data_IF_157779982713
#
_entry.id   IF_157779982713
#
_cell.length_a   1.000
_cell.length_b   1.000
_cell.length_c   1.000
_cell.angle_alpha   90.00
_cell.angle_beta   90.00
_cell.angle_gamma   90.00
#
_symmetry.space_group_name_H-M   'P 1'
#
loop_
_entity.id
_entity.type
_entity.pdbx_description
1 polymer ?
#
# COMPACT_ATOMS: atom_id res chain seq x y z
N UNK A 1 15.69 14.23 -18.51
CA UNK A 1 16.48 12.96 -17.93
C UNK A 1 17.55 13.40 -16.94
N UNK A 2 18.10 15.12 -17.23
CA UNK A 2 18.88 15.47 -16.17
C UNK A 2 18.89 15.66 -14.98
N UNK A 3 17.50 16.02 -14.39
CA UNK A 3 16.66 16.38 -13.26
C UNK A 3 16.48 15.32 -12.32
N UNK A 4 15.97 13.95 -13.41
CA UNK A 4 15.40 12.62 -12.70
C UNK A 4 17.11 11.83 -12.04
N UNK A 5 17.89 12.33 -12.67
CA UNK A 5 19.40 11.76 -12.62
C UNK A 5 19.84 12.75 -11.14
N UNK A 6 19.55 13.91 -11.13
CA UNK A 6 19.87 14.95 -10.26
C UNK A 6 19.06 14.71 -8.97
N UNK A 7 18.07 14.23 -9.09
CA UNK A 7 17.73 13.83 -7.60
C UNK A 7 17.65 12.58 -7.25
N UNK A 8 17.82 11.40 -8.33
CA UNK A 8 18.12 10.06 -7.36
C UNK A 8 19.56 10.45 -7.06
N UNK A 9 20.54 11.17 -7.17
CA UNK A 9 21.80 11.72 -6.65
C UNK A 9 21.92 12.09 -5.33
N UNK A 10 20.87 13.15 -5.43
CA UNK A 10 20.44 13.92 -4.31
C UNK A 10 19.67 13.09 -3.18
N UNK A 11 19.04 11.72 -3.76
CA UNK A 11 18.04 10.50 -3.24
C UNK A 11 19.49 9.86 -1.87
N UNK A 12 20.28 9.30 -2.67
CA UNK A 12 21.27 8.64 -1.96
C UNK A 12 22.02 9.47 -0.67
N UNK A 13 22.44 11.17 -1.22
CA UNK A 13 23.42 11.73 -0.09
C UNK A 13 22.20 12.15 0.77
N UNK A 14 20.95 12.20 0.43
CA UNK A 14 19.97 12.41 1.27
C UNK A 14 19.95 11.06 2.24
N UNK A 15 19.89 10.02 2.10
CA UNK A 15 19.70 8.47 2.71
C UNK A 15 20.86 8.45 3.38
N UNK A 16 21.76 8.04 3.40
CA UNK A 16 22.94 8.54 3.75
C UNK A 16 23.52 9.61 4.72
N UNK A 17 23.11 10.83 4.71
CA UNK A 17 22.61 11.17 5.64
C UNK A 17 22.36 10.92 6.90
N UNK A 18 20.80 10.62 6.58
CA UNK A 18 19.94 10.12 7.58
C UNK A 18 20.56 8.54 8.45
N UNK A 19 21.17 7.92 7.34
CA UNK A 19 22.09 6.71 8.41
C UNK A 19 23.21 7.21 9.11
N UNK A 20 23.76 8.00 8.67
CA UNK A 20 24.86 8.76 9.56
C UNK A 20 24.25 9.24 10.68
N UNK A 21 23.36 10.20 10.73
CA UNK A 21 22.58 11.04 12.11
C UNK A 21 21.89 10.35 12.72
N UNK A 22 21.00 8.98 12.36
CA UNK A 22 19.82 8.74 13.43
C UNK A 22 19.84 7.38 13.11
N UNK A 23 21.26 6.76 12.30
CA UNK A 23 21.13 4.98 12.40
C UNK A 23 20.19 4.29 11.99
N UNK A 24 20.03 3.32 12.45
CA UNK A 24 18.74 2.75 12.63
C UNK A 24 17.17 3.08 13.49
N UNK A 25 17.16 4.55 14.48
CA UNK A 25 16.42 4.88 14.78
C UNK A 25 14.70 5.28 13.90
N UNK A 26 15.04 5.45 13.02
CA UNK A 26 14.15 6.04 12.02
C UNK A 26 13.63 4.99 11.19
N UNK A 27 14.38 4.11 10.96
CA UNK A 27 13.77 2.60 10.48
C UNK A 27 12.38 2.20 10.74
N UNK A 28 11.02 2.55 10.31
CA UNK A 28 9.99 2.19 11.07
C UNK A 28 9.58 0.39 10.74
N UNK A 29 8.99 -0.40 10.90
CA UNK A 29 8.96 -1.76 10.44
C UNK A 29 8.87 -1.89 8.74
N UNK A 30 9.31 -2.62 8.43
CA UNK A 30 9.49 -3.06 7.10
C UNK A 30 10.28 -1.98 6.38
N UNK A 31 10.95 -1.02 6.92
CA UNK A 31 11.55 -0.05 6.06
C UNK A 31 13.59 -0.79 6.21
N UNK A 32 14.42 -1.12 5.02
CA UNK A 32 15.00 -1.05 5.32
C UNK A 32 15.90 -0.23 4.35
N UNK A 33 17.28 -0.07 4.65
CA UNK A 33 18.38 0.98 3.57
C UNK A 33 18.44 -0.04 2.52
N UNK A 34 18.01 0.85 1.17
CA UNK A 34 18.82 0.24 0.06
C UNK A 34 19.42 -0.50 0.03
N UNK A 35 19.91 -1.71 -1.09
CA UNK A 35 21.10 -2.10 -1.49
C UNK A 35 21.45 -1.37 -2.17
N UNK A 36 23.17 -1.53 -1.90
CA UNK A 36 23.99 -0.51 -2.27
C UNK A 36 24.37 0.87 -1.42
N UNK A 37 23.23 0.82 -0.43
CA UNK A 37 23.68 2.01 0.52
C UNK A 37 25.19 1.40 1.36
N UNK A 38 26.02 1.39 1.11
CA UNK A 38 27.42 0.54 1.76
C UNK A 38 27.34 1.19 3.45
N UNK A 39 27.91 0.28 4.14
CA UNK A 39 28.84 1.28 5.26
C UNK A 39 30.10 1.55 4.49
N UNK A 40 30.64 3.23 4.41
CA UNK A 40 31.73 3.88 3.98
C UNK A 40 31.59 3.84 2.52
N UNK A 41 30.90 4.21 1.53
CA UNK A 41 30.97 4.78 -0.29
C UNK A 41 31.54 6.14 0.37
N UNK A 42 32.56 6.06 -0.06
CA UNK A 42 33.55 7.23 -0.36
C UNK A 42 33.07 8.03 -1.30
N UNK A 43 33.16 9.50 -0.89
CA UNK A 43 32.03 10.86 -1.47
C UNK A 43 32.61 11.19 -2.70
N UNK A 44 33.43 10.66 -2.80
CA UNK A 44 34.54 11.01 -4.76
C UNK A 44 33.93 9.77 -5.66
N UNK A 45 33.32 8.57 -5.30
CA UNK A 45 32.88 7.99 -6.40
C UNK A 45 31.42 7.76 -6.67
N UNK A 46 31.63 7.51 -8.25
CA UNK A 46 30.29 7.29 -8.60
C UNK A 46 29.29 6.69 -7.94
N UNK A 47 27.74 7.34 -8.09
CA UNK A 47 26.78 6.55 -7.05
C UNK A 47 25.63 6.35 -8.10
N UNK A 48 25.72 4.95 -7.89
CA UNK A 48 24.11 3.96 -9.00
C UNK A 48 23.55 3.32 -7.78
N UNK A 49 22.47 3.49 -7.99
CA UNK A 49 21.77 3.09 -7.60
C UNK A 49 20.72 2.36 -8.28
N UNK A 50 20.42 0.86 -8.45
CA UNK A 50 19.32 0.00 -9.22
C UNK A 50 18.11 0.69 -9.04
N UNK A 51 17.08 0.52 -9.96
CA UNK A 51 15.72 1.03 -10.10
C UNK A 51 15.26 0.47 -9.05
N UNK A 52 14.96 -0.83 -7.95
CA UNK A 52 14.56 -1.46 -7.03
C UNK A 52 15.33 -0.90 -5.35
N UNK A 53 16.37 -0.87 -6.01
CA UNK A 53 17.08 0.44 -4.73
C UNK A 53 16.81 1.97 -4.76
N UNK A 54 16.23 2.28 -5.70
CA UNK A 54 15.75 3.79 -5.90
C UNK A 54 14.41 3.71 -5.13
N UNK A 55 13.55 2.71 -5.59
CA UNK A 55 12.16 2.50 -5.40
C UNK A 55 12.27 2.72 -3.65
N UNK A 56 13.30 1.32 -3.05
CA UNK A 56 13.24 1.51 -1.68
C UNK A 56 13.38 2.49 -0.74
N UNK A 57 14.33 3.66 -1.75
CA UNK A 57 15.50 4.75 -0.87
C UNK A 57 14.11 5.93 -1.06
N UNK A 58 13.27 5.75 -2.04
CA UNK A 58 12.13 6.90 -2.20
C UNK A 58 11.19 6.35 -1.05
N UNK A 59 10.78 5.28 -0.57
CA UNK A 59 9.97 4.72 0.41
C UNK A 59 10.09 5.37 1.90
N UNK A 60 11.38 4.92 2.00
CA UNK A 60 12.48 5.15 3.18
C UNK A 60 12.63 6.64 2.88
N UNK A 61 12.72 7.30 2.43
CA UNK A 61 13.38 9.14 2.63
C UNK A 61 11.61 9.37 2.80
N UNK A 62 10.59 9.14 1.93
CA UNK A 62 8.97 9.44 2.40
C UNK A 62 8.56 9.28 3.51
N UNK A 63 8.70 8.35 4.36
CA UNK A 63 9.09 7.71 5.48
C UNK A 63 9.74 8.44 6.52
N UNK A 64 10.66 8.55 6.32
CA UNK A 64 11.57 9.49 7.00
C UNK A 64 10.82 11.09 7.40
N UNK A 65 10.97 11.65 6.44
CA UNK A 65 10.69 13.09 6.03
C UNK A 65 9.05 13.23 6.67
N UNK A 66 8.35 12.14 6.83
CA UNK A 66 7.10 12.55 7.37
C UNK A 66 7.38 12.22 8.63
N UNK A 67 7.62 11.63 9.54
CA UNK A 67 8.18 11.15 10.57
C UNK A 67 8.98 12.40 11.08
N UNK A 68 9.90 13.03 10.83
CA UNK A 68 10.73 13.81 11.26
C UNK A 68 10.31 14.87 11.02
N UNK A 69 9.60 15.47 10.09
CA UNK A 69 9.07 17.02 9.39
C UNK A 69 10.57 17.78 8.72
N UNK A 70 11.71 16.85 8.56
CA UNK A 70 12.40 17.39 7.84
C UNK A 70 12.22 17.57 6.62
N UNK A 71 13.54 18.91 6.01
CA UNK A 71 13.00 19.21 4.98
C UNK A 71 14.18 18.37 3.86
N UNK A 72 13.87 18.58 2.34
CA UNK A 72 14.90 18.01 1.31
C UNK A 72 14.70 19.46 0.70
N UNK A 73 16.09 20.11 0.91
CA UNK A 73 16.93 21.06 0.12
C UNK A 73 16.53 21.57 -0.96
N UNK A 74 17.19 20.47 -1.84
CA UNK A 74 17.19 20.09 -3.65
C UNK A 74 16.02 20.74 -3.78
N UNK A 75 14.65 19.36 -3.18
CA UNK A 75 13.29 19.92 -3.57
C UNK A 75 12.76 20.82 -3.43
N UNK A 76 12.60 21.93 -1.95
CA UNK A 76 12.22 22.61 -1.46
C UNK A 76 12.87 23.91 -2.19
N UNK A 77 14.26 23.92 -2.61
CA UNK A 77 14.75 24.94 -3.80
C UNK A 77 13.62 25.25 -5.23
N UNK A 78 13.54 23.90 -5.49
CA UNK A 78 13.12 23.34 -6.59
C UNK A 78 11.55 23.74 -7.24
N UNK A 79 11.21 23.29 -5.79
CA UNK A 79 9.75 24.05 -5.85
C UNK A 79 9.46 25.19 -5.66
N UNK A 80 10.29 26.06 -5.33
CA UNK A 80 10.00 27.74 -4.98
C UNK A 80 10.12 28.33 -6.57
N UNK A 81 11.24 27.83 -7.20
CA UNK A 81 11.72 28.18 -8.74
C UNK A 81 10.25 27.48 -9.27
N UNK A 82 8.97 27.11 -9.13
CA UNK A 82 7.85 26.63 -9.60
C UNK A 82 7.94 25.29 -11.01
N UNK A 83 9.04 24.36 -10.24
CA UNK A 83 9.13 23.50 -11.02
C UNK A 83 8.24 22.03 -11.00
N UNK A 84 7.48 22.40 -10.02
CA UNK A 84 5.95 21.57 -10.05
C UNK A 84 5.16 21.48 -10.91
N UNK A 85 4.66 23.02 -11.04
CA UNK A 85 4.19 23.44 -12.26
C UNK A 85 4.39 23.05 -13.27
N UNK A 86 5.51 23.66 -13.35
CA UNK A 86 6.48 23.71 -14.94
C UNK A 86 6.31 21.96 -15.80
N UNK A 87 6.74 20.72 -14.33
CA UNK A 87 6.43 19.47 -14.61
C UNK A 87 5.39 19.00 -15.36
N UNK A 88 4.28 19.36 -14.78
CA UNK A 88 2.86 19.48 -14.71
C UNK A 88 2.45 19.82 -16.22
N UNK A 89 2.46 21.44 -16.37
CA UNK A 89 3.04 21.55 -18.06
C UNK A 89 3.38 21.68 -18.67
N UNK A 90 4.67 20.34 -19.13
CA UNK A 90 5.81 19.58 -19.78
C UNK A 90 4.72 18.54 -19.65
N UNK A 91 3.92 17.85 -19.17
CA UNK A 91 3.19 16.63 -19.44
C UNK A 91 1.80 17.39 -20.54
N UNK A 92 0.96 18.17 -20.39
CA UNK A 92 -0.01 18.58 -20.35
C UNK A 92 0.47 19.34 -22.06
N UNK A 93 1.86 20.08 -21.96
CA UNK A 93 2.49 20.38 -23.77
C UNK A 93 2.47 19.08 -24.52
N UNK A 94 3.28 17.79 -23.84
CA UNK A 94 3.64 16.86 -24.82
C UNK A 94 2.49 16.28 -25.37
N UNK A 95 1.56 16.32 -24.62
CA UNK A 95 0.54 15.52 -25.05
C UNK A 95 -0.17 16.48 -26.21
N UNK A 96 -0.88 17.83 -26.06
CA UNK A 96 -1.32 18.24 -26.95
C UNK A 96 -0.45 18.55 -28.09
N UNK A 97 1.15 18.60 -28.02
CA UNK A 97 2.23 19.15 -29.51
C UNK A 97 2.24 17.52 -29.93
N UNK A 98 1.79 16.90 -29.17
CA UNK A 98 2.75 14.84 -29.96
C UNK A 98 3.63 15.10 -30.88
N UNK A 99 4.66 16.07 -30.04
CA UNK A 99 6.30 15.00 -30.87
C UNK A 99 6.82 13.92 -30.65
N UNK A 100 7.92 13.70 -31.09
CA UNK A 100 8.82 12.31 -31.24
C UNK A 100 9.33 12.54 -29.78
N UNK A 101 9.34 10.99 -28.77
CA UNK A 101 9.65 11.26 -27.84
C UNK A 101 8.81 11.98 -26.94
N UNK A 102 7.66 12.04 -26.67
CA UNK A 102 7.15 12.76 -25.96
C UNK A 102 6.66 12.26 -24.88
N UNK A 103 6.74 10.59 -24.86
CA UNK A 103 6.19 9.63 -23.56
C UNK A 103 7.71 9.77 -23.07
N UNK A 104 8.49 9.31 -23.75
CA UNK A 104 9.75 9.55 -23.15
C UNK A 104 10.16 10.77 -21.95
N UNK A 105 10.01 12.03 -22.70
CA UNK A 105 9.43 13.49 -21.98
C UNK A 105 9.11 13.45 -20.44
N UNK A 106 7.49 13.04 -20.58
CA UNK A 106 6.42 12.98 -19.76
C UNK A 106 6.83 11.65 -18.91
N UNK A 107 7.34 10.57 -19.36
CA UNK A 107 8.28 10.09 -18.15
C UNK A 107 9.34 10.25 -17.36
N UNK A 108 10.24 11.25 -17.70
CA UNK A 108 10.73 12.05 -17.02
C UNK A 108 10.13 12.78 -16.33
N UNK A 109 9.33 13.36 -16.30
CA UNK A 109 8.20 14.61 -15.72
C UNK A 109 8.21 13.69 -14.58
N UNK A 110 7.56 12.57 -14.85
CA UNK A 110 6.53 11.66 -14.08
C UNK A 110 7.60 11.40 -12.83
N UNK A 111 8.62 10.56 -13.24
CA UNK A 111 9.77 10.07 -12.53
C UNK A 111 10.19 11.02 -11.61
N UNK A 112 10.32 12.61 -12.24
CA UNK A 112 11.00 13.78 -11.22
C UNK A 112 9.78 14.11 -10.06
N UNK A 113 8.85 13.85 -10.78
CA UNK A 113 7.41 14.32 -9.93
C UNK A 113 7.14 12.98 -8.74
N UNK A 114 7.38 11.74 -9.50
CA UNK A 114 7.85 10.82 -7.72
C UNK A 114 9.06 11.27 -6.97
N UNK A 115 9.91 11.37 -7.34
CA UNK A 115 11.14 11.77 -6.49
C UNK A 115 10.65 13.13 -5.64
N UNK A 116 9.88 13.98 -6.14
CA UNK A 116 9.60 15.23 -5.25
C UNK A 116 8.64 15.22 -4.37
N UNK A 117 7.73 13.91 -4.72
CA UNK A 117 6.71 13.29 -3.38
C UNK A 117 7.09 13.06 -2.21
N UNK A 118 8.64 12.74 -1.88
CA UNK A 118 8.76 12.50 -1.00
C UNK A 118 8.59 13.64 0.25
N UNK A 119 7.82 14.63 -0.33
CA UNK A 119 8.15 15.95 0.11
C UNK A 119 6.54 15.96 1.01
N UNK A 120 5.95 16.46 2.06
CA UNK A 120 4.37 16.10 2.22
C UNK A 120 4.06 17.27 1.71
N UNK A 121 4.62 18.92 1.36
CA UNK A 121 4.10 19.68 0.80
C UNK A 121 4.06 20.17 -0.23
N UNK A 122 5.27 19.18 -0.98
CA UNK A 122 4.94 18.73 -2.48
C UNK A 122 3.51 17.52 -3.13
N UNK A 123 3.35 17.10 -2.40
CA UNK A 123 1.95 16.22 -2.22
C UNK A 123 0.76 17.01 -1.98
N UNK A 124 0.75 17.79 -1.36
CA UNK A 124 -0.34 18.83 -1.05
C UNK A 124 -0.29 20.20 -2.25
N UNK A 125 0.80 20.23 -2.49
CA UNK A 125 0.87 21.03 -3.75
C UNK A 125 0.09 20.18 -5.32
N UNK A 126 0.41 19.14 -5.13
CA UNK A 126 -0.29 18.47 -6.23
C UNK A 126 -2.08 18.69 -5.86
N UNK A 127 -2.65 18.81 -5.02
CA UNK A 127 -4.07 19.07 -4.59
C UNK A 127 -4.35 20.43 -4.68
N UNK A 128 -3.32 21.24 -5.00
CA UNK A 128 -3.74 22.84 -5.85
C UNK A 128 -3.66 23.52 -7.15
N UNK A 129 -4.63 24.07 -7.98
CA UNK A 129 -4.86 24.51 -8.85
C UNK A 129 -3.78 25.15 -9.53
N UNK A 130 -3.50 24.99 -10.42
CA UNK A 130 -2.13 25.32 -10.81
C UNK A 130 -2.40 25.91 -12.58
N UNK A 131 -2.28 27.15 -13.05
CA UNK A 131 -2.41 27.74 -14.50
C UNK A 131 -1.39 27.06 -15.09
N UNK A 132 -2.30 26.23 -16.22
CA UNK A 132 -1.00 25.43 -17.13
C UNK A 132 -0.81 26.58 -18.32
N UNK A 133 0.53 25.84 -18.99
CA UNK A 133 0.43 26.65 -20.56
C UNK A 133 -0.55 26.72 -21.85
N UNK A 134 -1.36 25.53 -21.47
CA UNK A 134 -2.61 25.64 -22.58
C UNK A 134 -3.74 26.56 -22.33
N UNK A 135 -3.96 27.42 -20.84
CA UNK A 135 -4.57 28.48 -20.24
C UNK A 135 -6.02 27.75 -19.56
N UNK A 136 -5.50 26.43 -19.05
CA UNK A 136 -6.69 25.83 -18.26
C UNK A 136 -5.76 25.81 -16.70
N UNK A 137 -6.91 25.96 -16.18
CA UNK A 137 -6.87 25.59 -14.68
C UNK A 137 -6.93 24.12 -14.22
N UNK A 138 -5.95 23.23 -13.83
CA UNK A 138 -6.00 21.74 -13.26
C UNK A 138 -5.07 21.62 -12.19
N UNK A 139 -5.48 21.03 -11.21
CA UNK A 139 -4.79 20.57 -10.36
C UNK A 139 -3.96 18.84 -10.28
N UNK A 140 -2.60 18.61 -9.83
CA UNK A 140 -1.57 17.66 -10.19
C UNK A 140 -2.39 16.68 -10.21
N UNK A 141 -3.01 16.11 -8.69
CA UNK A 141 -4.04 15.09 -8.77
C UNK A 141 -5.02 15.11 -10.38
N UNK A 142 -5.77 15.90 -10.02
CA UNK A 142 -6.71 15.50 -11.90
C UNK A 142 -5.38 15.19 -13.08
N UNK A 143 -4.74 15.60 -13.40
CA UNK A 143 -3.77 15.54 -14.79
C UNK A 143 -2.98 14.13 -14.28
N UNK A 144 -2.87 13.26 -12.90
CA UNK A 144 -2.61 11.72 -12.49
C UNK A 144 -3.65 11.26 -12.99
N UNK A 145 -5.00 11.53 -12.18
CA UNK A 145 -5.71 10.69 -12.72
C UNK A 145 -6.40 10.61 -14.32
N UNK A 146 -6.08 11.70 -14.93
CA UNK A 146 -6.42 11.73 -16.22
C UNK A 146 -5.24 10.59 -17.06
N UNK A 147 -4.25 10.64 -16.92
CA UNK A 147 -2.70 9.75 -17.63
C UNK A 147 -3.14 8.30 -16.75
N UNK A 148 -4.12 7.97 -16.01
CA UNK A 148 -4.47 6.56 -15.20
C UNK A 148 -5.72 6.03 -15.45
N UNK A 149 -6.66 6.80 -16.18
CA UNK A 149 -7.82 7.06 -16.84
C UNK A 149 -7.70 6.52 -18.35
N UNK A 150 -6.41 7.04 -18.99
CA UNK A 150 -5.98 6.76 -20.47
C UNK A 150 -6.93 7.92 -21.21
N UNK A 151 -6.95 8.96 -20.55
CA UNK A 151 -7.66 10.30 -21.10
C UNK A 151 -6.59 10.81 -21.71
N UNK A 152 -5.30 11.22 -21.48
CA UNK A 152 -4.25 11.87 -21.91
C UNK A 152 -3.01 10.96 -21.84
N UNK A 153 -2.21 11.04 -22.76
CA UNK A 153 -0.73 9.77 -22.79
C UNK A 153 -1.52 8.51 -22.92
N UNK A 154 -2.17 8.40 -23.49
CA UNK A 154 -2.38 6.28 -23.09
C UNK A 154 -1.44 6.01 -24.02
N UNK A 155 0.06 5.19 -22.77
CA UNK A 155 0.91 4.58 -22.94
C UNK A 155 1.60 3.77 -21.89
N UNK A 156 1.26 2.75 -21.27
CA UNK A 156 1.54 1.98 -20.42
C UNK A 156 2.83 2.02 -19.01
N UNK A 157 3.78 2.85 -19.77
CA UNK A 157 5.16 3.58 -18.75
C UNK A 157 4.86 4.51 -18.47
N UNK A 158 3.99 5.36 -19.02
CA UNK A 158 3.30 6.32 -18.27
C UNK A 158 2.01 6.54 -17.45
N UNK A 159 1.23 5.30 -17.33
CA UNK A 159 0.29 4.97 -16.34
C UNK A 159 0.74 4.76 -15.19
N UNK A 160 1.99 3.58 -15.61
CA UNK A 160 3.16 2.86 -14.16
C UNK A 160 3.58 3.81 -13.63
N UNK A 161 4.27 5.27 -14.38
CA UNK A 161 4.88 6.20 -13.56
C UNK A 161 3.64 7.00 -12.88
N UNK A 162 2.67 7.20 -13.54
CA UNK A 162 1.56 8.56 -13.04
C UNK A 162 1.17 7.57 -11.44
N UNK A 163 0.70 6.15 -11.20
CA UNK A 163 0.36 5.20 -10.36
C UNK A 163 1.41 5.67 -9.32
N UNK A 164 2.89 5.29 -9.29
CA UNK A 164 3.88 5.72 -9.05
C UNK A 164 3.79 6.95 -8.12
N UNK A 165 3.53 7.79 -8.68
CA UNK A 165 3.47 8.78 -7.81
C UNK A 165 2.30 9.39 -7.33
N UNK A 166 1.32 8.82 -7.77
CA UNK A 166 -0.19 8.30 -6.71
C UNK A 166 0.10 8.09 -5.55
N UNK A 167 0.56 7.10 -5.80
CA UNK A 167 1.03 5.80 -4.72
C UNK A 167 1.48 6.63 -3.34
N UNK A 168 2.88 6.91 -3.67
CA UNK A 168 3.70 7.98 -2.82
C UNK A 168 3.05 9.13 -2.42
N UNK A 169 2.33 9.55 -3.13
CA UNK A 169 0.97 10.85 -2.16
C UNK A 169 0.12 10.17 -1.10
N UNK A 170 0.01 8.83 -1.52
CA UNK A 170 -1.28 8.43 -0.53
C UNK A 170 -0.89 7.58 0.61
N UNK A 171 0.52 6.65 0.44
CA UNK A 171 0.82 6.22 1.18
C UNK A 171 1.21 6.38 2.73
N UNK A 172 0.32 5.59 3.46
CA UNK A 172 0.84 5.76 5.04
C UNK A 172 1.58 4.81 6.00
N UNK A 173 2.53 5.48 6.38
CA UNK A 173 3.41 3.75 7.07
C UNK A 173 2.35 3.33 7.91
N UNK A 174 2.53 2.22 8.65
CA UNK A 174 1.71 1.51 9.58
C UNK A 174 1.75 2.01 11.05
N UNK A 175 3.12 1.89 11.17
CA UNK A 175 3.11 2.56 12.50
C UNK A 175 2.35 3.43 12.93
N UNK A 176 2.60 4.44 12.12
CA UNK A 176 2.03 5.93 12.04
C UNK A 176 -0.34 5.41 12.55
N UNK A 177 -0.67 4.37 12.27
CA UNK A 177 -1.89 3.73 12.55
C UNK A 177 -2.31 3.12 13.37
N UNK A 178 -1.01 2.29 13.79
CA UNK A 178 -0.99 1.83 15.20
C UNK A 178 -1.17 2.53 16.23
N UNK A 179 -0.74 3.41 16.34
CA UNK A 179 -1.13 4.30 17.61
C UNK A 179 -2.38 3.96 17.92
N UNK A 180 -3.49 3.76 17.05
CA UNK A 180 -4.98 3.79 17.09
C UNK A 180 -5.41 2.28 18.40
N UNK A 181 -4.68 1.79 18.67
CA UNK A 181 -5.36 0.32 19.15
C UNK A 181 -4.87 -0.09 20.37
N UNK A 182 -3.41 0.42 20.71
CA UNK A 182 -2.69 0.14 21.91
C UNK A 182 -3.07 1.09 23.47
N UNK A 183 -3.62 2.01 23.29
CA UNK A 183 -3.98 2.92 24.24
C UNK A 183 -5.07 2.94 25.02
N UNK A 184 -5.83 2.15 25.07
CA UNK A 184 -6.84 1.54 26.07
C UNK A 184 -5.79 0.72 27.02
N UNK A 185 -5.16 1.36 27.93
CA UNK A 185 -5.27 1.22 29.55
C UNK A 185 -3.80 1.39 30.09
N UNK A 186 -3.75 2.43 30.22
CA UNK A 186 -2.91 3.38 31.31
C UNK A 186 -3.12 4.36 31.86
N UNK A 187 -4.57 5.05 32.28
CA UNK A 187 -4.18 6.26 32.81
C UNK A 187 -3.67 6.39 33.97
N UNK A 188 -2.55 6.54 33.47
CA UNK A 188 -1.52 7.21 34.63
C UNK A 188 -1.00 9.18 34.51
N UNK A 189 -2.08 10.00 35.76
CA UNK A 189 -2.22 11.18 35.81
C UNK A 189 -1.16 11.65 35.60
N UNK A 190 -0.63 12.18 34.65
CA UNK A 190 -0.10 13.57 34.38
C UNK A 190 -0.27 14.32 34.39
N UNK A 191 -0.20 15.38 35.66
CA UNK A 191 -0.16 17.26 35.76
C UNK A 191 0.82 17.15 35.03
N UNK A 192 0.37 17.94 34.12
CA UNK A 192 1.27 19.63 33.45
C UNK A 192 1.18 19.37 32.20
N UNK A 193 0.89 20.69 32.02
CA UNK A 193 0.40 21.41 30.29
C UNK A 193 0.80 21.30 29.02
N UNK A 194 1.44 20.08 28.81
CA UNK A 194 2.20 19.31 27.35
C UNK A 194 1.33 18.58 27.08
N UNK A 195 0.33 19.81 26.33
CA UNK A 195 -0.73 18.82 25.04
C UNK A 195 0.74 18.45 23.75
N UNK A 196 0.78 17.16 23.95
CA UNK A 196 1.85 16.19 23.16
C UNK A 196 1.88 16.64 21.93
N UNK A 197 3.27 16.83 21.51
CA UNK A 197 3.78 17.12 20.02
C UNK A 197 2.87 16.31 19.04
N UNK A 198 2.82 14.85 19.77
CA UNK A 198 2.14 13.83 18.92
C UNK A 198 1.18 14.37 18.58
N UNK A 199 0.64 14.43 19.36
CA UNK A 199 -1.35 14.60 18.92
C UNK A 199 -1.18 15.62 17.80
N UNK A 200 -0.54 16.99 17.93
CA UNK A 200 -0.50 17.77 16.84
C UNK A 200 -0.30 17.40 15.80
N UNK A 201 1.22 16.12 15.43
CA UNK A 201 1.82 15.66 14.12
C UNK A 201 0.35 14.46 13.48
N UNK A 202 -0.01 13.73 14.66
CA UNK A 202 -1.30 13.45 14.13
C UNK A 202 -2.64 13.75 13.19
N UNK A 203 -2.76 15.19 14.02
CA UNK A 203 -3.91 15.83 13.61
C UNK A 203 -3.16 16.39 12.03
N UNK A 204 -2.11 16.73 11.82
CA UNK A 204 -1.99 17.81 10.62
C UNK A 204 -1.75 16.52 9.10
N UNK A 205 -1.29 15.36 10.12
CA UNK A 205 -1.10 13.88 9.61
C UNK A 205 -2.46 13.27 8.77
N UNK A 206 -3.56 13.53 9.63
CA UNK A 206 -4.87 13.26 9.14
C UNK A 206 -5.02 14.38 8.31
N UNK A 207 -5.08 15.74 8.32
CA UNK A 207 -5.90 16.79 7.74
C UNK A 207 -5.03 16.63 6.01
N UNK A 208 -3.61 16.09 5.96
CA UNK A 208 -2.81 15.83 5.14
C UNK A 208 -3.51 14.78 4.20
N UNK A 209 -4.00 13.94 4.62
CA UNK A 209 -4.61 12.59 4.09
C UNK A 209 -5.86 12.93 3.57
N UNK A 210 -6.53 13.74 4.12
CA UNK A 210 -8.25 14.32 4.01
C UNK A 210 -7.85 14.75 3.14
N UNK A 211 -6.83 15.75 2.61
CA UNK A 211 -7.13 16.78 1.51
C UNK A 211 -6.58 16.11 0.22
N UNK A 212 -5.64 14.91 0.20
CA UNK A 212 -5.23 14.37 -1.08
C UNK A 212 -6.55 13.34 -1.30
N UNK A 213 -7.41 12.52 -0.16
CA UNK A 213 -8.33 12.06 -0.33
C UNK A 213 -9.58 12.96 -1.06
N UNK A 214 -9.91 13.78 -0.40
CA UNK A 214 -10.72 14.87 -0.96
C UNK A 214 -10.79 15.47 -2.27
N UNK A 215 -9.69 15.75 -3.02
CA UNK A 215 -9.22 15.50 -4.00
C UNK A 215 -8.56 14.77 -5.07
N UNK A 216 -8.40 13.28 -4.86
CA UNK A 216 -8.61 12.26 -5.33
C UNK A 216 -10.14 11.96 -5.79
N UNK A 217 -11.02 11.80 -4.58
CA UNK A 217 -12.39 11.76 -4.78
C UNK A 217 -13.12 12.44 -5.77
N UNK A 218 -12.82 14.07 -5.91
CA UNK A 218 -13.39 14.98 -6.82
C UNK A 218 -13.24 14.34 -8.21
N UNK A 219 -12.41 13.17 -8.74
CA UNK A 219 -11.86 13.06 -10.10
C UNK A 219 -12.33 11.41 -10.18
N UNK A 220 -13.31 11.44 -9.27
CA UNK A 220 -14.25 9.93 -9.43
C UNK A 220 -12.57 9.01 -9.26
N UNK A 221 -11.90 9.01 -8.67
CA UNK A 221 -10.17 7.82 -8.45
C UNK A 221 -10.46 6.61 -8.16
N UNK A 222 -11.75 6.55 -7.22
CA UNK A 222 -12.04 4.73 -6.83
C UNK A 222 -12.50 4.18 -8.09
N UNK A 223 -13.46 4.62 -9.26
CA UNK A 223 -13.79 4.13 -10.17
C UNK A 223 -12.55 3.71 -11.58
N UNK A 224 -12.09 4.76 -11.69
CA UNK A 224 -10.51 4.37 -12.31
C UNK A 224 -9.47 3.62 -11.79
N UNK A 225 -9.23 3.69 -10.88
CA UNK A 225 -8.40 2.97 -10.31
C UNK A 225 -8.99 1.80 -10.29
N UNK A 226 -9.89 1.14 -9.85
CA UNK A 226 -10.76 -0.05 -10.59
C UNK A 226 -10.87 -0.48 -11.95
N UNK A 227 -10.92 0.62 -12.75
CA UNK A 227 -10.92 0.43 -13.87
C UNK A 227 -9.14 -0.22 -14.42
N UNK A 228 -8.25 0.51 -14.50
CA UNK A 228 -6.84 0.66 -13.75
C UNK A 228 -6.75 -0.80 -13.62
N UNK A 229 -7.17 -2.00 -12.36
CA UNK A 229 -6.96 -3.40 -11.80
C UNK A 229 -7.51 -4.70 -13.06
N UNK A 230 -8.39 -3.46 -13.95
CA UNK A 230 -9.36 -4.12 -14.74
C UNK A 230 -8.49 -4.74 -16.45
N UNK A 231 -7.43 -4.27 -16.56
CA UNK A 231 -6.72 -3.56 -17.49
C UNK A 231 -6.01 -5.38 -17.84
N UNK A 232 -6.08 -5.66 -19.34
CA UNK A 232 -5.76 -6.64 -20.31
C UNK A 232 -4.74 -6.13 -21.25
N UNK A 233 -4.39 -5.10 -21.03
CA UNK A 233 -3.77 -4.09 -22.10
C UNK A 233 -3.18 -3.03 -22.27
N UNK A 234 -1.81 -2.51 -22.77
CA UNK A 234 -0.91 -4.12 -23.42
C UNK A 234 -0.68 -5.09 -22.43
N UNK A 235 -0.88 -6.67 -23.14
CA UNK A 235 -0.44 -7.77 -22.21
C UNK A 235 0.69 -7.60 -21.20
N UNK A 236 1.81 -6.87 -22.10
CA UNK A 236 3.17 -6.96 -21.22
C UNK A 236 3.46 -6.48 -19.73
N UNK A 237 1.74 -5.51 -19.69
CA UNK A 237 2.19 -4.73 -18.48
C UNK A 237 1.45 -4.76 -17.38
N UNK A 238 -0.09 -5.53 -18.21
CA UNK A 238 -0.91 -5.79 -17.02
C UNK A 238 -0.89 -5.94 -16.17
N UNK A 239 -0.05 -7.03 -15.77
CA UNK A 239 -0.34 -7.18 -14.36
C UNK A 239 0.63 -6.42 -13.33
N UNK A 240 1.49 -5.55 -13.99
CA UNK A 240 2.18 -4.39 -13.09
C UNK A 240 1.42 -3.82 -12.96
N UNK A 241 0.94 -3.00 -14.18
CA UNK A 241 -0.39 -2.30 -13.72
C UNK A 241 -1.68 -2.10 -12.67
N UNK A 242 -2.08 -3.47 -12.75
CA UNK A 242 -3.10 -4.24 -11.51
C UNK A 242 -2.53 -3.97 -10.66
N UNK A 243 -1.07 -4.80 -10.33
CA UNK A 243 -0.47 -4.87 -8.62
C UNK A 243 -0.52 -2.88 -8.33
N UNK A 244 -0.26 -2.32 -9.44
CA UNK A 244 0.28 -0.86 -8.97
C UNK A 244 -1.17 0.06 -8.44
N UNK A 245 -2.26 -0.30 -9.27
CA UNK A 245 -3.68 0.07 -9.21
C UNK A 245 -3.89 -0.57 -8.01
N UNK A 246 -4.11 -2.06 -7.78
CA UNK A 246 -4.18 -2.95 -6.26
C UNK A 246 -3.46 -2.55 -4.78
N UNK A 247 -2.42 -1.92 -4.90
CA UNK A 247 -1.61 -1.17 -3.93
C UNK A 247 -1.90 0.38 -3.95
N UNK A 248 -2.66 1.39 -4.87
CA UNK A 248 -3.08 2.23 -4.45
C UNK A 248 -4.59 2.20 -3.89
N UNK A 249 -5.33 1.60 -4.34
CA UNK A 249 -6.63 1.39 -3.77
C UNK A 249 -6.42 0.42 -1.98
N UNK A 250 -5.47 -0.38 -2.15
CA UNK A 250 -4.84 -1.17 -0.77
C UNK A 250 -4.63 0.50 0.40
N UNK A 251 -3.48 1.35 -0.39
CA UNK A 251 -3.32 2.48 0.76
C UNK A 251 -4.32 3.32 0.70
N UNK A 252 -5.59 4.03 0.03
CA UNK A 252 -6.85 4.27 0.22
C UNK A 252 -7.86 3.56 1.30
N UNK A 253 -7.56 2.87 1.22
CA UNK A 253 -8.57 1.70 1.92
C UNK A 253 -8.20 1.78 3.40
N UNK A 254 -6.76 2.42 3.82
CA UNK A 254 -6.39 2.60 4.94
C UNK A 254 -7.29 3.93 5.70
N UNK A 255 -8.59 4.70 4.86
CA UNK A 255 -9.04 5.16 5.24
C UNK A 255 -10.67 4.54 5.25
N UNK A 256 -11.45 4.98 6.51
CA UNK A 256 -12.83 4.50 6.95
C UNK A 256 -13.89 4.50 6.08
N UNK A 257 -13.55 5.84 5.13
CA UNK A 257 -14.85 6.03 4.42
C UNK A 257 -14.61 5.29 2.83
N UNK A 258 -13.18 5.56 2.56
CA UNK A 258 -13.30 4.46 1.15
C UNK A 258 -12.99 2.93 1.87
N UNK A 259 -12.75 2.64 2.88
CA UNK A 259 -12.81 1.05 3.12
C UNK A 259 -14.37 0.85 2.88
N UNK A 260 -15.40 1.11 3.66
CA UNK A 260 -16.49 1.19 3.89
C UNK A 260 -17.28 1.40 2.33
N UNK A 261 -16.40 2.13 1.59
CA UNK A 261 -17.01 1.64 -0.24
C UNK A 261 -16.67 0.63 -0.83
N UNK A 262 -15.38 0.34 -0.95
CA UNK A 262 -14.77 -0.84 -1.64
C UNK A 262 -15.32 -2.26 -0.83
N UNK A 263 -15.83 -2.38 0.37
CA UNK A 263 -16.25 -3.15 1.34
C UNK A 263 -17.35 -3.86 0.79
N UNK A 264 -18.49 -2.62 0.13
CA UNK A 264 -20.04 -3.30 -0.48
C UNK A 264 -19.60 -3.30 -1.84
N UNK A 265 -19.07 -3.41 -2.58
CA UNK A 265 -18.21 -3.21 -4.19
C UNK A 265 -18.44 -4.60 -4.49
N UNK A 266 -18.93 -5.11 -5.60
CA UNK A 266 -18.90 -6.70 -5.94
C UNK A 266 -17.51 -6.69 -5.92
N UNK A 267 -16.58 -5.76 -6.53
CA UNK A 267 -15.07 -6.00 -6.68
C UNK A 267 -14.18 -7.14 -5.69
N UNK A 268 -15.17 -6.44 -4.62
CA UNK A 268 -14.20 -7.69 -3.10
C UNK A 268 -15.43 -8.39 -2.92
N UNK A 269 -16.97 -8.39 -2.50
CA UNK A 269 -17.53 -9.27 -2.14
C UNK A 269 -17.75 -10.36 -3.14
N UNK A 270 -18.03 -9.95 -4.72
CA UNK A 270 -18.39 -10.97 -5.72
C UNK A 270 -17.17 -11.55 -5.96
N UNK A 271 -16.38 -11.90 -5.15
CA UNK A 271 -14.95 -12.63 -5.72
C UNK A 271 -14.36 -11.31 -7.61
N UNK A 272 -14.41 -10.90 -7.94
CA UNK A 272 -14.07 -10.16 -8.53
C UNK A 272 -12.87 -10.05 -8.86
N UNK A 273 -12.17 -9.32 -8.21
CA UNK A 273 -10.75 -9.06 -7.78
C UNK A 273 -10.45 -10.68 -7.73
N UNK A 274 -10.59 -11.68 -7.07
CA UNK A 274 -10.36 -12.99 -6.99
C UNK A 274 -10.29 -13.55 -8.13
N UNK A 275 -11.04 -13.70 -9.18
CA UNK A 275 -10.82 -14.40 -10.18
C UNK A 275 -10.00 -13.88 -11.17
N UNK A 276 -9.77 -12.26 -10.93
CA UNK A 276 -8.51 -11.77 -12.04
C UNK A 276 -7.30 -12.36 -11.40
N UNK A 277 -7.09 -13.03 -10.00
CA UNK A 277 -5.90 -13.28 -9.39
C UNK A 277 -5.56 -15.03 -9.86
N UNK A 278 -6.79 -15.45 -10.55
CA UNK A 278 -6.30 -17.11 -10.73
C UNK A 278 -5.31 -17.12 -12.07
N UNK A 279 -5.31 -16.13 -13.02
CA UNK A 279 -4.52 -16.76 -14.19
C UNK A 279 -3.61 -15.06 -13.98
N UNK A 280 -2.14 -14.85 -14.98
CA UNK A 280 -1.36 -14.12 -15.74
C UNK A 280 -2.13 -13.75 -16.46
N UNK A 281 -1.98 -12.35 -16.78
CA UNK A 281 -2.37 -12.09 -18.12
C UNK A 281 -0.76 -12.14 -19.26
N UNK A 282 0.07 -12.15 -19.07
CA UNK A 282 1.17 -12.86 -19.38
C UNK A 282 2.02 -13.66 -18.88
N UNK A 283 2.29 -14.94 -19.40
CA UNK A 283 2.69 -16.26 -18.96
C UNK A 283 3.94 -16.32 -18.53
N UNK A 284 5.07 -15.55 -19.80
CA UNK A 284 6.40 -14.83 -19.34
C UNK A 284 6.56 -14.38 -17.96
N UNK A 285 5.48 -13.12 -17.69
CA UNK A 285 5.87 -11.93 -16.73
C UNK A 285 4.80 -12.95 -15.21
N UNK A 286 5.16 -13.88 -15.06
CA UNK A 286 4.48 -14.52 -13.54
C UNK A 286 4.67 -13.57 -12.31
N UNK A 287 6.16 -13.38 -12.53
CA UNK A 287 6.67 -12.27 -11.13
C UNK A 287 6.21 -11.43 -11.58
N UNK A 288 5.60 -10.64 -11.95
CA UNK A 288 4.19 -9.51 -12.03
C UNK A 288 2.83 -9.88 -11.53
N UNK A 289 2.31 -10.95 -12.42
CA UNK A 289 1.31 -11.77 -11.58
C UNK A 289 1.48 -11.35 -9.75
N UNK A 290 2.81 -12.84 -9.65
CA UNK A 290 2.54 -12.85 -8.40
C UNK A 290 2.84 -11.32 -7.48
N UNK A 291 3.27 -10.48 -7.55
CA UNK A 291 3.18 -9.21 -7.06
C UNK A 291 1.80 -8.27 -6.91
N UNK A 292 0.99 -8.97 -8.22
CA UNK A 292 -0.51 -8.10 -8.34
C UNK A 292 -1.34 -8.88 -7.33
N UNK A 293 -1.13 -10.51 -7.24
CA UNK A 293 -1.68 -11.12 -6.02
C UNK A 293 -1.26 -11.07 -4.97
N UNK A 294 -0.26 -10.20 -4.64
CA UNK A 294 -0.09 -9.84 -3.36
C UNK A 294 -0.47 -8.59 -3.02
N UNK A 295 -0.66 -7.59 -3.45
CA UNK A 295 -1.31 -6.82 -3.70
C UNK A 295 -2.82 -6.58 -3.64
N UNK A 296 -3.43 -7.25 -4.05
CA UNK A 296 -4.86 -8.15 -3.81
C UNK A 296 -5.00 -8.69 -2.53
N UNK A 297 -4.54 -9.78 -2.39
CA UNK A 297 -4.28 -10.02 -0.49
C UNK A 297 -4.19 -9.48 0.08
N UNK A 298 -3.49 -7.83 0.23
CA UNK A 298 -3.54 -7.25 1.01
C UNK A 298 -4.58 -6.18 0.80
N UNK A 299 -4.84 -5.74 -0.28
CA UNK A 299 -6.23 -5.13 -0.03
C UNK A 299 -7.48 -5.95 0.46
N UNK A 300 -8.02 -6.92 -0.05
CA UNK A 300 -8.88 -7.55 0.56
C UNK A 300 -9.08 -7.67 2.27
N UNK A 301 -7.77 -8.07 2.70
CA UNK A 301 -7.23 -8.14 4.27
C UNK A 301 -7.32 -6.73 4.64
N UNK A 302 -6.92 -5.60 3.87
CA UNK A 302 -7.35 -4.10 4.58
C UNK A 302 -8.92 -3.94 4.39
N UNK A 303 -9.64 -4.33 3.22
CA UNK A 303 -11.16 -3.76 3.28
C UNK A 303 -11.91 -4.53 3.87
N UNK A 304 -11.57 -5.69 4.46
CA UNK A 304 -12.57 -6.64 5.39
C UNK A 304 -12.04 -6.48 6.97
N UNK A 305 -10.75 -6.31 7.01
CA UNK A 305 -9.97 -6.17 8.30
C UNK A 305 -10.34 -7.44 9.17
N UNK A 306 -9.99 -8.34 8.15
CA UNK A 306 -9.50 -9.86 8.64
C UNK A 306 -8.25 -10.59 8.06
N UNK A 307 -7.53 -11.28 8.34
CA UNK A 307 -6.49 -11.93 7.84
C UNK A 307 -7.02 -13.16 6.84
N UNK A 308 -5.85 -13.04 5.55
CA UNK A 308 -6.13 -13.85 4.60
C UNK A 308 -5.35 -15.06 4.96
N UNK A 309 -6.03 -16.21 5.87
CA UNK A 309 -5.65 -17.26 6.04
C UNK A 309 -5.22 -18.19 4.84
N UNK A 310 -3.43 -18.28 4.42
CA UNK A 310 -2.99 -18.71 3.35
C UNK A 310 -3.50 -20.42 3.33
N UNK A 311 -4.68 -20.47 2.22
CA UNK A 311 -4.87 -21.43 1.99
C UNK A 311 -4.66 -21.52 0.44
N UNK A 312 -3.01 -21.98 -0.44
CA UNK A 312 -2.92 -21.35 -1.40
C UNK A 312 -2.99 -22.83 -2.11
N UNK A 313 -4.08 -23.21 -1.82
CA UNK A 313 -4.56 -24.68 -2.50
C UNK A 313 -5.60 -24.34 -3.36
N UNK A 314 -6.63 -23.11 -2.89
CA UNK A 314 -7.81 -22.98 -3.74
C UNK A 314 -8.41 -21.86 -4.17
N UNK A 315 -8.42 -21.10 -5.08
CA UNK A 315 -8.97 -19.66 -5.84
C UNK A 315 -10.69 -19.86 -5.61
N UNK A 316 -11.18 -21.22 -5.24
CA UNK A 316 -12.56 -21.10 -5.50
C UNK A 316 -13.42 -21.30 -3.96
N UNK A 317 -12.59 -21.19 -2.83
CA UNK A 317 -12.61 -21.03 -1.75
C UNK A 317 -12.95 -19.82 -0.71
N UNK A 318 -12.74 -18.83 -1.53
CA UNK A 318 -12.19 -17.45 -0.80
C UNK A 318 -13.33 -16.31 -0.77
N UNK A 319 -14.97 -16.33 -0.76
CA UNK A 319 -15.52 -15.82 -0.48
C UNK A 319 -15.97 -15.01 0.90
N UNK A 320 -16.30 -13.27 1.13
CA UNK A 320 -16.62 -12.60 2.37
C UNK A 320 -17.09 -13.29 3.37
N UNK A 321 -18.14 -14.47 2.90
CA UNK A 321 -18.67 -15.42 3.67
C UNK A 321 -17.56 -16.40 4.05
N UNK A 322 -17.17 -17.35 3.57
CA UNK A 322 -16.23 -18.54 4.00
C UNK A 322 -15.38 -17.48 5.43
N UNK A 323 -14.92 -16.45 4.35
CA UNK A 323 -13.84 -15.54 5.36
C UNK A 323 -14.14 -15.18 6.62
N UNK A 324 -15.13 -14.93 6.66
CA UNK A 324 -16.77 -14.82 8.08
C UNK A 324 -16.19 -16.12 8.51
N UNK A 325 -17.19 -17.62 7.96
CA UNK A 325 -17.11 -18.71 8.83
C UNK A 325 -15.68 -18.94 9.34
N UNK A 326 -14.78 -19.15 8.30
CA UNK A 326 -13.12 -19.62 8.83
C UNK A 326 -12.72 -18.33 9.91
N UNK A 327 -12.76 -17.25 9.64
CA UNK A 327 -12.44 -16.32 10.95
C UNK A 327 -13.10 -16.38 12.21
N UNK A 328 -14.42 -16.57 12.31
CA UNK A 328 -15.20 -17.31 13.54
C UNK A 328 -14.99 -18.60 13.89
N UNK A 329 -14.53 -19.09 13.34
CA UNK A 329 -14.04 -21.05 13.33
C UNK A 329 -12.81 -20.79 14.07
N UNK A 330 -11.71 -20.08 13.84
CA UNK A 330 -10.66 -20.19 14.33
C UNK A 330 -10.55 -19.33 15.54
N UNK A 331 -11.37 -18.12 15.99
CA UNK A 331 -11.32 -17.17 17.11
C UNK A 331 -12.68 -18.12 18.00
N UNK A 332 -13.23 -19.15 17.55
CA UNK A 332 -13.80 -19.95 18.65
C UNK A 332 -12.92 -20.79 19.29
N UNK A 333 -12.68 -21.00 20.42
CA UNK A 333 -12.56 -21.64 21.33
C UNK A 333 -13.39 -23.11 21.41
N UNK A 334 -13.08 -24.18 20.67
CA UNK A 334 -14.11 -25.32 20.65
C UNK A 334 -13.90 -25.80 22.10
N UNK A 335 -14.71 -25.79 23.10
CA UNK A 335 -14.79 -26.27 24.17
C UNK A 335 -15.49 -27.29 24.52
N UNK A 336 -15.03 -29.18 24.64
CA UNK A 336 -15.86 -30.10 24.55
C UNK A 336 -16.42 -30.44 25.93
N UNK A 337 -17.41 -30.48 26.51
CA UNK A 337 -17.90 -31.32 27.81
C UNK A 337 -17.31 -32.01 28.20
N UNK A 338 -16.00 -32.60 29.29
CA UNK A 338 -14.86 -33.24 29.20
C UNK A 338 -15.82 -34.83 29.58
N UNK A 339 -16.62 -34.90 29.52
CA UNK A 339 -17.46 -36.11 30.45
C UNK A 339 -18.41 -36.87 29.01
N UNK A 340 -18.73 -36.15 27.87
CA UNK A 340 -19.34 -36.32 26.98
C UNK A 340 -18.60 -36.95 25.57
N UNK A 341 -17.33 -35.73 25.43
CA UNK A 341 -16.13 -36.35 25.21
C UNK A 341 -15.54 -38.03 24.84
N UNK A 342 -15.39 -37.97 26.42
CA UNK A 342 -14.88 -38.79 27.35
C UNK A 342 -15.76 -40.57 26.88
N UNK A 343 -17.13 -40.42 26.96
CA UNK A 343 -18.08 -40.79 26.21
C UNK A 343 -18.10 -41.46 24.53
N UNK A 344 -17.70 -40.36 24.23
CA UNK A 344 -17.63 -40.26 22.37
C UNK A 344 -16.64 -41.64 22.18
N UNK A 345 -15.74 -41.58 23.23
CA UNK A 345 -14.26 -42.08 23.09
C UNK A 345 -14.55 -43.62 23.11
N UNK A 346 -14.92 -43.81 24.42
CA UNK A 346 -15.96 -45.22 24.74
C UNK A 346 -16.16 -46.17 23.59
N UNK A 347 -17.82 -45.03 23.21
CA UNK A 347 -18.05 -45.92 22.16
C UNK A 347 -17.69 -46.26 21.14
N UNK A 348 -16.99 -45.49 20.62
CA UNK A 348 -15.66 -45.80 19.26
C UNK A 348 -14.63 -46.87 20.02
N UNK A 349 -14.22 -46.98 20.79
CA UNK A 349 -13.36 -47.78 21.29
C UNK A 349 -14.24 -49.40 21.41
N UNK A 350 -15.52 -49.35 21.79
CA UNK A 350 -16.58 -50.70 22.23
C UNK A 350 -16.82 -50.97 20.78
N UNK A 351 -17.21 -49.75 19.71
CA UNK A 351 -17.18 -49.98 17.69
C UNK A 351 -15.89 -50.85 16.97
N UNK A 352 -14.28 -50.37 17.67
CA UNK A 352 -13.21 -51.07 17.38
C UNK A 352 -12.97 -52.27 18.01
N UNK A 353 -13.63 -52.82 18.96
CA UNK A 353 -13.38 -54.36 19.57
C UNK A 353 -12.36 -54.18 20.83
N UNK A 354 -12.22 -52.68 21.12
CA UNK A 354 -10.94 -52.71 22.29
C UNK A 354 -11.60 -52.33 23.33
N UNK A 355 -12.78 -53.37 23.94
CA UNK A 355 -13.23 -53.58 25.25
C UNK A 355 -12.71 -53.43 26.43
N UNK A 356 -11.32 -54.19 26.99
CA UNK A 356 -10.99 -54.00 28.04
C UNK A 356 -10.31 -52.70 27.91
N UNK A 357 -10.05 -51.43 26.89
CA UNK A 357 -9.40 -50.19 27.22
C UNK A 357 -10.66 -49.04 27.28
N UNK A 358 -11.88 -49.84 26.75
CA UNK A 358 -13.18 -48.90 26.98
C UNK A 358 -13.55 -49.35 28.37
N UNK A 359 -13.43 -50.71 29.23
CA UNK A 359 -13.99 -50.58 30.83
C UNK A 359 -13.15 -49.83 31.45
N UNK A 360 -11.66 -50.07 30.98
CA UNK A 360 -10.91 -48.96 32.33
C UNK A 360 -11.04 -47.46 32.08
N UNK A 361 -11.14 -46.73 30.41
CA UNK A 361 -11.95 -45.73 30.66
C UNK A 361 -13.08 -44.79 31.11
N UNK A 362 -14.16 -46.19 31.44
CA UNK A 362 -15.03 -45.68 31.96
C UNK A 362 -15.11 -45.51 33.65
N UNK A 363 -14.07 -46.30 34.13
CA UNK A 363 -13.94 -47.16 35.92
C UNK A 363 -13.06 -45.44 35.57
N UNK A 364 -11.91 -45.11 34.89
CA UNK A 364 -11.26 -44.08 36.14
C UNK A 364 -11.83 -42.36 35.15
N UNK A 365 -12.57 -42.35 34.35
CA UNK A 365 -13.34 -41.24 33.66
C UNK A 365 -14.43 -40.63 34.52
N UNK A 366 -15.26 -41.81 35.78
CA UNK A 366 -16.26 -41.95 36.31
C UNK A 366 -17.58 -41.46 35.62
N UNK A 367 -17.94 -42.03 34.40
CA UNK A 367 -18.65 -42.12 33.16
C UNK A 367 -19.97 -42.18 33.80
N UNK A 368 -21.27 -42.25 33.76
CA UNK A 368 -22.50 -41.98 33.73
C UNK A 368 -22.91 -43.11 33.44
N UNK A 369 -23.64 -45.02 33.96
CA UNK A 369 -23.51 -45.60 33.21
C UNK A 369 -24.91 -45.33 32.37
N UNK A 370 -24.69 -44.94 30.91
CA UNK A 370 -25.58 -44.83 29.75
C UNK A 370 -26.45 -46.11 29.61
N UNK A 371 -28.06 -46.09 29.50
CA UNK A 371 -28.13 -47.33 29.72
C UNK A 371 -28.35 -48.10 28.07
#
# INVERSE_FOLDING_TARGET
>A
MVFCSYLSSHLFLKLEQIRRTVGNRILLAGCNYPSGLHNNHPSYKSMYLDDESIRDGVWLLTTALRASNSGWKPVDDARKLGLIRTLFGVIILTHELGHTGRFETALNALKTLWLCSCLPKVQLEFCEPMRLPNGNDSDGIQILMEIIGNVILNDADIKIAALNVLINCISVPEEMTKSRNESTDKKEKDKDGRRSRSAFSNFQMKEHCEKIWATTRKYNGINILLTAVRVNSPIADADQTRALACRALREFSKWEPIRQILSKLPFITGNELQALMRQPVMLEKRSEHLKFCEEARQLIETVTQRPMIDQLANPKDLSQDRLWKSHVIANTRVSYNEKELLQLIHDHLVRKGLHATASQLVTEAELPDVP
#
